data_IF_172394368991
#
_entry.id   IF_172394368991
#
_cell.length_a   1.000
_cell.length_b   1.000
_cell.length_c   1.000
_cell.angle_alpha   90.00
_cell.angle_beta   90.00
_cell.angle_gamma   90.00
#
_symmetry.space_group_name_H-M   'P 1'
#
loop_
_entity.id
_entity.type
_entity.pdbx_description
1 polymer ?
#
# COMPACT_ATOMS: atom_id res chain seq x y z
N UNK A 1 -26.90 26.77 11.36
CA UNK A 1 -25.60 27.37 11.70
C UNK A 1 -24.59 26.64 12.87
N UNK A 2 -23.47 26.14 12.56
CA UNK A 2 -22.05 25.64 13.06
C UNK A 2 -22.39 26.62 13.99
N UNK A 3 -21.99 25.92 15.48
CA UNK A 3 -20.84 27.01 15.56
C UNK A 3 -19.92 26.98 15.95
N UNK A 4 -18.90 28.92 15.27
CA UNK A 4 -17.76 29.03 15.40
C UNK A 4 -16.65 28.28 16.21
N UNK A 5 -16.82 27.45 16.43
CA UNK A 5 -15.45 26.83 17.70
C UNK A 5 -15.02 25.31 16.79
N UNK A 6 -15.50 24.94 15.65
CA UNK A 6 -14.91 23.66 15.46
C UNK A 6 -13.59 23.39 15.04
N UNK A 7 -13.26 24.64 14.22
CA UNK A 7 -11.82 24.73 13.30
C UNK A 7 -10.61 25.03 14.03
N UNK A 8 -11.03 25.46 15.33
CA UNK A 8 -9.80 25.94 16.43
C UNK A 8 -9.09 24.33 17.26
N UNK A 9 -9.51 23.38 16.93
CA UNK A 9 -9.13 22.27 17.42
C UNK A 9 -8.28 21.24 16.64
N UNK A 10 -8.33 21.77 15.28
CA UNK A 10 -8.03 20.75 14.16
C UNK A 10 -6.30 20.67 14.38
N UNK A 11 -5.90 22.01 14.55
CA UNK A 11 -4.36 22.52 14.59
C UNK A 11 -3.82 23.36 15.78
N UNK A 12 -4.09 22.52 17.08
CA UNK A 12 -3.45 23.66 18.26
C UNK A 12 -1.74 24.14 18.06
N UNK A 13 -1.67 25.25 18.21
CA UNK A 13 0.08 25.85 18.18
C UNK A 13 0.82 24.82 19.34
N UNK A 14 1.68 23.99 18.39
CA UNK A 14 2.50 23.08 19.18
C UNK A 14 3.70 23.52 19.90
N UNK A 15 4.48 24.93 19.61
CA UNK A 15 5.38 25.58 19.76
C UNK A 15 4.90 26.92 19.85
N UNK A 16 5.81 27.50 20.65
CA UNK A 16 5.58 29.37 21.35
C UNK A 16 5.14 29.97 19.82
N UNK A 17 6.13 29.93 18.68
CA UNK A 17 6.12 30.63 17.55
C UNK A 17 4.81 30.60 16.99
N UNK A 18 4.28 29.32 16.37
CA UNK A 18 2.78 29.00 16.10
C UNK A 18 2.18 29.22 16.72
N UNK A 19 1.59 29.78 18.45
CA UNK A 19 1.15 29.87 19.23
C UNK A 19 0.83 31.72 18.88
N UNK A 20 1.89 32.53 18.77
CA UNK A 20 2.18 33.74 18.24
C UNK A 20 1.55 34.02 16.65
N UNK A 21 2.07 33.26 15.96
CA UNK A 21 1.46 33.42 14.82
C UNK A 21 -0.05 32.99 14.81
N UNK A 22 -1.20 32.42 15.22
CA UNK A 22 -2.19 31.80 15.52
C UNK A 22 -2.72 32.93 16.13
N UNK A 23 -2.45 33.39 17.01
CA UNK A 23 -3.40 34.49 18.21
C UNK A 23 -2.82 35.42 17.50
N UNK A 24 -1.92 36.24 16.70
CA UNK A 24 -1.71 37.33 15.78
C UNK A 24 -2.72 37.46 14.24
N UNK A 25 -2.67 36.10 13.91
CA UNK A 25 -3.40 35.82 12.38
C UNK A 25 -5.01 35.76 12.99
N UNK A 26 -5.62 35.52 14.21
CA UNK A 26 -6.51 35.07 14.74
C UNK A 26 -7.30 36.61 15.05
N UNK A 27 -6.56 37.49 15.96
CA UNK A 27 -6.69 39.07 16.18
C UNK A 27 -7.23 39.53 15.13
N UNK A 28 -6.06 39.46 13.70
CA UNK A 28 -6.30 40.52 12.75
C UNK A 28 -7.40 40.09 11.93
N UNK A 29 -7.85 38.62 11.66
CA UNK A 29 -9.42 38.89 10.88
C UNK A 29 -9.84 38.56 11.56
N UNK A 30 -10.39 38.79 12.86
CA UNK A 30 -11.37 39.17 14.07
C UNK A 30 -12.11 40.89 13.65
N UNK A 31 -10.76 41.69 12.72
CA UNK A 31 -11.03 43.06 12.70
C UNK A 31 -12.11 43.25 11.94
N UNK A 32 -12.92 44.44 11.97
CA UNK A 32 -13.87 45.02 10.28
C UNK A 32 -12.33 44.75 9.07
N UNK A 33 -13.62 44.61 8.19
CA UNK A 33 -12.80 45.00 6.74
C UNK A 33 -11.57 46.18 6.79
N UNK A 34 -12.48 47.52 6.59
CA UNK A 34 -12.06 48.57 6.70
C UNK A 34 -11.04 48.84 8.20
N UNK A 35 -10.58 48.02 8.80
CA UNK A 35 -10.28 48.29 10.10
C UNK A 35 -8.12 48.89 9.52
N UNK A 36 -7.55 49.80 10.17
CA UNK A 36 -6.53 49.65 9.97
C UNK A 36 -5.38 48.99 11.56
N UNK A 37 -4.39 48.48 11.07
CA UNK A 37 -3.69 48.27 9.75
C UNK A 37 -4.46 47.37 8.94
N UNK A 38 -4.68 47.40 7.63
CA UNK A 38 -5.28 46.92 6.50
C UNK A 38 -4.49 45.47 6.05
N UNK A 39 -3.23 45.25 6.85
CA UNK A 39 -2.53 44.02 6.28
C UNK A 39 -1.37 43.81 7.83
N UNK A 40 -1.22 42.60 7.63
CA UNK A 40 -0.54 41.77 8.67
C UNK A 40 0.83 41.16 8.04
N UNK A 41 1.78 41.73 8.56
CA UNK A 41 2.91 41.02 8.09
C UNK A 41 4.15 40.33 9.13
N UNK A 42 4.23 39.00 8.78
CA UNK A 42 5.06 38.41 8.78
C UNK A 42 6.22 38.37 8.77
N UNK A 43 7.13 38.13 9.72
CA UNK A 43 8.87 38.08 9.68
C UNK A 43 9.35 37.22 8.53
N UNK A 44 10.22 37.45 8.14
CA UNK A 44 11.43 36.89 6.80
C UNK A 44 11.95 35.83 7.21
N UNK A 45 12.22 35.97 8.63
CA UNK A 45 12.87 34.85 9.38
C UNK A 45 12.43 33.74 10.13
N UNK A 46 11.18 33.47 9.43
CA UNK A 46 9.96 32.42 9.76
C UNK A 46 10.91 30.68 9.45
N UNK A 47 11.20 30.11 9.45
CA UNK A 47 11.12 28.54 9.24
C UNK A 47 10.22 28.28 8.18
N UNK A 48 10.49 27.25 7.04
CA UNK A 48 9.53 26.88 6.61
C UNK A 48 8.40 26.26 6.87
N UNK A 49 8.36 25.03 8.13
CA UNK A 49 7.30 24.84 8.80
C UNK A 49 6.63 25.82 9.81
N UNK A 50 7.29 26.84 9.83
CA UNK A 50 6.55 27.98 10.80
C UNK A 50 5.47 28.94 9.87
N UNK A 51 6.03 28.71 8.65
CA UNK A 51 5.04 29.35 7.04
C UNK A 51 3.89 28.69 7.00
N UNK A 52 4.02 26.88 6.64
CA UNK A 52 3.28 26.79 6.45
C UNK A 52 2.25 26.44 7.35
N UNK A 53 2.72 26.99 8.85
CA UNK A 53 1.60 26.67 9.65
C UNK A 53 0.83 28.56 9.46
N UNK A 54 1.31 29.35 8.85
CA UNK A 54 0.81 30.65 9.30
C UNK A 54 0.12 30.67 7.55
N UNK A 55 0.16 30.07 6.86
CA UNK A 55 -0.79 29.67 5.56
C UNK A 55 -2.19 28.80 6.13
N UNK A 56 -1.71 27.99 6.37
CA UNK A 56 -3.11 27.14 7.75
C UNK A 56 -3.88 28.13 8.48
N UNK A 57 -3.40 28.99 9.28
CA UNK A 57 -4.17 29.93 10.37
C UNK A 57 -4.81 31.06 9.53
N UNK A 58 -4.26 31.62 7.84
CA UNK A 58 -4.47 32.39 7.33
C UNK A 58 -6.51 31.71 6.67
N UNK A 59 -6.26 30.45 6.70
CA UNK A 59 -7.01 29.76 6.06
C UNK A 59 -8.16 29.71 7.05
N UNK A 60 -7.87 29.39 7.89
CA UNK A 60 -8.68 29.20 9.29
C UNK A 60 -9.69 30.52 10.22
N UNK A 61 -8.94 31.81 9.63
CA UNK A 61 -9.17 32.77 10.11
C UNK A 61 -9.85 33.72 9.14
N UNK A 62 -10.18 33.33 7.92
CA UNK A 62 -11.00 33.68 6.86
C UNK A 62 -9.90 34.63 6.11
N UNK A 63 -8.91 34.75 6.08
CA UNK A 63 -7.55 35.93 5.56
C UNK A 63 -7.20 35.34 3.78
N UNK A 64 -6.69 36.28 3.22
CA UNK A 64 -5.73 35.92 2.02
C UNK A 64 -4.55 36.34 2.44
N UNK A 65 -3.49 35.41 2.03
CA UNK A 65 -1.68 35.26 2.06
C UNK A 65 -1.17 35.80 0.49
N UNK A 66 -0.10 36.87 0.98
CA UNK A 66 0.52 37.03 -0.77
C UNK A 66 1.88 36.84 0.00
N UNK A 67 2.74 36.27 -0.50
CA UNK A 67 4.15 35.91 -0.34
C UNK A 67 5.05 36.51 -1.30
N UNK A 68 5.88 37.84 -0.82
CA UNK A 68 7.01 38.38 -1.29
C UNK A 68 8.51 36.99 -2.22
N UNK A 69 9.45 37.49 -2.95
CA UNK A 69 9.92 36.78 -3.63
C UNK A 69 11.23 36.97 -2.28
N UNK A 70 11.15 38.01 -1.43
CA UNK A 70 12.03 38.04 -0.59
C UNK A 70 11.57 37.25 1.07
N UNK A 71 10.78 36.09 0.47
CA UNK A 71 9.97 35.51 1.66
C UNK A 71 9.66 36.44 2.72
N UNK A 72 9.17 37.87 2.02
CA UNK A 72 7.74 38.24 3.32
C UNK A 72 6.41 37.73 2.98
N UNK A 73 5.86 37.55 4.37
CA UNK A 73 4.28 36.42 3.74
C UNK A 73 3.36 37.52 4.19
N UNK A 74 2.65 38.21 3.59
CA UNK A 74 1.51 39.23 4.05
C UNK A 74 0.56 39.09 3.98
N UNK A 75 -0.49 38.92 5.21
CA UNK A 75 -1.99 38.64 5.50
C UNK A 75 -3.01 39.86 5.12
N UNK A 76 -4.25 39.81 4.64
CA UNK A 76 -5.42 40.33 4.43
C UNK A 76 -6.68 39.74 4.60
N UNK A 77 -7.35 40.79 5.24
CA UNK A 77 -8.63 40.38 5.50
C UNK A 77 -9.49 40.13 3.89
N UNK A 78 -10.34 39.12 4.20
CA UNK A 78 -11.54 39.04 2.75
C UNK A 78 -12.43 39.91 2.84
N UNK A 79 -13.30 40.34 1.85
CA UNK A 79 -14.38 41.14 1.71
C UNK A 79 -15.46 39.63 1.68
N UNK A 80 -15.98 40.52 2.95
CA UNK A 80 -17.46 39.08 2.90
C UNK A 80 -18.89 39.43 1.42
N UNK A 81 -18.90 38.02 1.06
CA UNK A 81 -19.53 38.14 -0.53
C UNK A 81 -20.52 38.39 -0.24
N UNK A 82 -21.27 39.13 -1.05
CA UNK A 82 -22.93 39.63 -0.96
C UNK A 82 -23.76 38.19 -1.23
N UNK A 83 -24.47 37.84 -0.38
CA UNK A 83 -25.51 36.81 -0.62
C UNK A 83 -26.64 37.12 -1.71
N UNK A 84 -27.12 36.12 -2.33
CA UNK A 84 -28.16 36.23 -3.55
C UNK A 84 -29.18 36.53 -3.09
N UNK A 85 -29.68 37.50 -4.02
CA UNK A 85 -31.22 38.21 -3.38
C UNK A 85 -32.32 36.58 -3.50
N UNK A 86 -33.20 36.58 -2.61
CA UNK A 86 -34.31 35.62 -2.60
C UNK A 86 -35.16 36.04 -3.74
N UNK A 87 -35.26 34.67 -4.40
CA UNK A 87 -36.30 34.50 -5.51
C UNK A 87 -35.64 33.60 -6.84
N UNK A 88 -35.08 32.64 -6.47
CA UNK A 88 -35.23 31.55 -7.79
C UNK A 88 -35.02 30.17 -7.01
N UNK A 89 -35.25 29.01 -7.46
CA UNK A 89 -35.48 27.60 -7.22
C UNK A 89 -34.42 26.74 -6.82
N UNK A 90 -34.22 26.45 -6.03
CA UNK A 90 -32.71 25.66 -5.41
C UNK A 90 -32.73 24.63 -6.50
N UNK A 91 -31.30 24.97 -7.08
CA UNK A 91 -30.30 24.11 -7.72
C UNK A 91 -29.06 23.68 -6.79
N UNK A 92 -28.68 22.66 -6.75
CA UNK A 92 -27.47 22.35 -5.93
C UNK A 92 -25.83 22.76 -6.90
N UNK A 93 -25.37 24.05 -6.54
CA UNK A 93 -24.87 24.47 -6.69
C UNK A 93 -23.61 25.36 -6.05
N UNK A 94 -22.95 24.29 -5.65
CA UNK A 94 -21.55 24.69 -4.29
C UNK A 94 -20.42 24.34 -4.28
N UNK A 95 -19.99 22.94 -4.87
CA UNK A 95 -18.74 22.70 -4.88
C UNK A 95 -17.84 22.90 -6.26
N UNK A 96 -17.89 23.35 -6.92
CA UNK A 96 -17.17 23.60 -8.39
C UNK A 96 -15.98 24.72 -8.32
N UNK A 97 -15.80 25.84 -7.28
CA UNK A 97 -14.82 26.23 -7.05
C UNK A 97 -13.54 26.04 -6.06
N UNK A 98 -13.75 25.06 -5.53
CA UNK A 98 -12.81 25.26 -4.61
C UNK A 98 -11.66 24.09 -4.92
N UNK A 99 -10.32 23.94 -5.01
CA UNK A 99 -9.09 23.06 -5.47
C UNK A 99 -9.36 21.51 -5.20
N UNK A 100 -9.07 20.75 -5.72
CA UNK A 100 -9.04 19.64 -5.84
C UNK A 100 -8.70 18.72 -4.56
N UNK A 101 -7.04 19.83 -3.39
CA UNK A 101 -6.85 19.03 -2.51
C UNK A 101 -7.86 19.90 -1.22
N UNK A 102 -8.42 20.80 -1.33
CA UNK A 102 -9.00 21.52 -0.54
C UNK A 102 -10.76 20.63 -0.36
N UNK A 103 -10.83 20.49 -1.26
CA UNK A 103 -12.09 19.50 -1.55
C UNK A 103 -11.71 17.71 -1.08
N UNK A 104 -10.85 17.71 -1.43
CA UNK A 104 -10.41 16.27 -0.55
C UNK A 104 -10.26 16.39 0.75
N UNK A 105 -9.37 17.21 1.41
CA UNK A 105 -9.41 17.64 2.69
C UNK A 105 -10.54 17.60 3.30
N UNK A 106 -11.65 18.32 3.51
CA UNK A 106 -12.78 18.67 3.73
C UNK A 106 -13.82 17.64 3.52
N UNK A 107 -13.36 16.69 2.49
CA UNK A 107 -13.82 15.13 2.63
C UNK A 107 -13.80 14.19 3.07
N UNK A 108 -12.34 14.09 3.95
CA UNK A 108 -11.31 13.14 4.82
C UNK A 108 -11.98 13.76 5.74
N UNK A 109 -12.09 14.73 6.73
CA UNK A 109 -12.32 15.89 7.77
C UNK A 109 -14.00 15.20 8.44
N UNK A 110 -14.66 15.56 6.61
CA UNK A 110 -15.77 15.14 6.85
C UNK A 110 -16.61 13.61 7.54
N UNK A 111 -15.60 12.83 6.67
CA UNK A 111 -15.86 11.42 6.72
C UNK A 111 -15.25 10.69 8.43
N UNK A 112 -13.92 11.24 8.88
CA UNK A 112 -13.13 11.29 10.16
C UNK A 112 -14.32 11.87 11.40
N UNK A 113 -14.91 12.98 11.03
CA UNK A 113 -16.16 13.55 12.06
C UNK A 113 -17.36 12.57 12.47
N UNK A 114 -17.87 12.26 10.84
CA UNK A 114 -18.80 11.40 11.23
C UNK A 114 -18.57 9.47 11.63
N UNK A 115 -17.26 9.12 11.46
CA UNK A 115 -16.92 8.13 11.93
C UNK A 115 -16.82 7.73 13.77
N UNK A 116 -15.92 8.97 13.93
CA UNK A 116 -15.83 9.81 15.23
C UNK A 116 -17.33 9.58 16.12
N UNK A 117 -18.34 10.23 15.42
CA UNK A 117 -19.57 10.39 15.95
C UNK A 117 -20.40 9.05 16.25
N UNK A 118 -19.52 7.69 16.03
CA UNK A 118 -20.53 6.67 15.56
C UNK A 118 -20.17 6.01 17.41
N UNK A 119 -21.68 5.86 18.21
CA UNK A 119 -21.19 5.28 19.87
C UNK A 119 -20.55 4.33 19.78
N UNK A 120 -19.80 3.56 20.64
CA UNK A 120 -19.04 2.92 21.13
C UNK A 120 -20.08 1.82 21.21
N UNK A 121 -19.84 0.79 20.32
CA UNK A 121 -21.20 -0.47 20.57
C UNK A 121 -20.59 -1.54 21.65
N UNK A 122 -18.82 -1.43 21.24
CA UNK A 122 -18.36 -2.83 22.25
C UNK A 122 -18.26 -1.98 23.82
N UNK A 123 -18.04 -1.03 23.87
CA UNK A 123 -18.07 -0.84 25.77
C UNK A 123 -16.90 -1.61 26.25
N UNK A 124 -15.42 -1.15 25.61
CA UNK A 124 -14.35 -2.07 26.72
C UNK A 124 -14.39 -1.56 27.87
N UNK A 125 -14.32 -2.52 29.05
CA UNK A 125 -13.95 -2.59 30.23
C UNK A 125 -15.25 -2.79 30.99
N UNK A 126 -16.72 -2.24 30.38
CA UNK A 126 -17.87 -2.69 31.18
C UNK A 126 -18.45 -4.32 31.27
N UNK A 127 -19.16 -4.25 31.77
CA UNK A 127 -19.38 -5.68 31.92
C UNK A 127 -20.27 -6.56 30.75
N UNK A 128 -19.74 -7.44 30.58
CA UNK A 128 -20.70 -8.09 29.00
C UNK A 128 -20.03 -7.37 27.85
N UNK A 129 -18.73 -6.59 27.81
CA UNK A 129 -18.12 -5.99 26.66
C UNK A 129 -17.59 -7.47 25.92
N UNK A 130 -16.98 -8.21 25.89
CA UNK A 130 -16.61 -9.58 25.60
C UNK A 130 -17.73 -10.03 24.31
N UNK A 131 -18.97 -10.27 25.00
CA UNK A 131 -20.09 -10.64 24.48
C UNK A 131 -20.58 -9.70 22.93
N UNK A 132 -20.47 -8.14 23.45
CA UNK A 132 -20.83 -7.22 22.47
C UNK A 132 -19.68 -7.04 21.69
N UNK A 133 -18.17 -7.52 22.20
CA UNK A 133 -17.60 -7.30 20.79
C UNK A 133 -17.59 -8.39 19.88
N UNK A 134 -17.59 -9.58 20.25
CA UNK A 134 -18.06 -10.64 19.27
C UNK A 134 -19.53 -10.48 18.73
N UNK A 135 -20.13 -10.01 19.36
CA UNK A 135 -21.53 -9.80 18.44
C UNK A 135 -21.67 -8.83 16.87
N UNK A 136 -20.74 -7.35 18.11
CA UNK A 136 -20.73 -6.50 17.16
C UNK A 136 -19.84 -6.94 15.71
N UNK A 137 -18.90 -7.36 15.89
CA UNK A 137 -17.38 -7.32 15.19
C UNK A 137 -17.22 -8.44 14.09
N UNK A 138 -17.76 -9.46 15.00
CA UNK A 138 -17.78 -11.39 14.41
C UNK A 138 -18.98 -11.92 14.01
N UNK A 139 -20.44 -11.17 14.55
CA UNK A 139 -21.88 -11.29 14.42
C UNK A 139 -22.19 -12.65 15.00
N UNK A 140 -21.35 -13.13 16.34
CA UNK A 140 -22.11 -14.13 16.95
C UNK A 140 -22.86 -13.92 18.17
N UNK A 141 -23.32 -14.88 18.04
CA UNK A 141 -24.23 -15.05 19.70
C UNK A 141 -23.73 -15.25 20.80
N UNK A 142 -23.83 -14.85 21.95
CA UNK A 142 -23.18 -14.87 23.07
C UNK A 142 -23.43 -16.59 23.17
N UNK A 143 -23.53 -17.34 23.51
CA UNK A 143 -23.38 -18.83 23.06
C UNK A 143 -22.76 -19.88 22.40
N UNK A 144 -22.32 -18.81 21.00
CA UNK A 144 -21.86 -19.84 20.65
C UNK A 144 -20.25 -19.78 20.97
N UNK A 145 -20.16 -20.67 21.54
CA UNK A 145 -18.39 -20.97 21.44
C UNK A 145 -17.43 -21.51 21.26
N UNK A 146 -18.48 -22.67 20.15
CA UNK A 146 -17.84 -23.42 19.04
C UNK A 146 -17.11 -22.25 17.55
N UNK A 147 -17.92 -21.66 17.58
CA UNK A 147 -17.60 -20.79 16.34
C UNK A 147 -16.68 -19.37 17.29
N UNK A 148 -16.44 -19.37 18.52
CA UNK A 148 -15.11 -18.45 18.77
C UNK A 148 -13.96 -19.51 18.92
N UNK A 149 -14.27 -21.09 19.47
CA UNK A 149 -12.78 -21.55 19.16
C UNK A 149 -13.02 -21.77 17.92
N UNK A 150 -13.53 -22.05 17.23
CA UNK A 150 -12.96 -22.07 15.55
C UNK A 150 -12.50 -20.56 15.13
N UNK A 151 -12.92 -19.52 15.56
CA UNK A 151 -11.81 -17.96 15.48
C UNK A 151 -10.47 -18.54 15.95
N UNK A 152 -10.55 -18.61 17.17
CA UNK A 152 -9.36 -18.90 18.03
C UNK A 152 -8.26 -20.09 17.01
N UNK A 153 -8.75 -21.36 16.56
CA UNK A 153 -7.79 -21.90 15.87
C UNK A 153 -7.36 -21.56 14.53
N UNK A 154 -8.66 -20.87 13.93
CA UNK A 154 -7.96 -19.95 12.53
C UNK A 154 -6.87 -18.81 12.94
N UNK A 155 -6.85 -18.21 14.30
CA UNK A 155 -5.75 -17.36 14.25
C UNK A 155 -4.27 -17.95 14.78
N UNK A 156 -4.66 -18.94 15.36
CA UNK A 156 -3.54 -19.96 16.00
C UNK A 156 -2.50 -20.62 14.82
N UNK A 157 -3.22 -21.03 13.74
CA UNK A 157 -3.11 -21.35 12.33
C UNK A 157 -2.10 -20.20 11.51
N UNK A 158 -2.67 -18.66 12.19
CA UNK A 158 -2.34 -17.49 10.96
C UNK A 158 -1.14 -17.72 11.58
N UNK A 159 -0.51 -17.65 13.26
CA UNK A 159 0.31 -17.43 13.95
C UNK A 159 1.58 -18.37 13.23
N UNK A 160 1.22 -19.58 13.57
CA UNK A 160 2.17 -20.92 12.57
C UNK A 160 2.46 -20.20 11.15
N UNK A 161 1.39 -19.89 10.74
CA UNK A 161 1.63 -19.49 8.84
C UNK A 161 2.81 -18.44 8.89
N UNK A 162 2.60 -17.60 9.24
CA UNK A 162 3.34 -16.23 9.85
C UNK A 162 4.56 -17.08 10.24
N UNK A 163 4.85 -17.70 11.25
CA UNK A 163 6.03 -18.33 11.78
C UNK A 163 6.73 -18.89 10.54
N UNK A 164 6.05 -19.84 10.30
CA UNK A 164 6.68 -21.21 8.94
C UNK A 164 7.02 -19.90 7.43
N UNK A 165 6.46 -18.94 7.82
CA UNK A 165 6.64 -18.05 6.21
C UNK A 165 8.16 -17.71 6.37
N UNK A 166 8.31 -16.95 7.94
CA UNK A 166 9.58 -15.95 7.84
C UNK A 166 10.82 -17.11 8.04
N UNK A 167 10.62 -18.06 8.25
CA UNK A 167 11.82 -19.03 8.70
C UNK A 167 12.13 -20.34 7.52
N UNK A 168 10.96 -20.87 7.06
CA UNK A 168 10.68 -22.41 6.04
C UNK A 168 10.34 -21.28 4.85
N UNK A 169 9.79 -20.18 4.25
CA UNK A 169 8.99 -19.69 2.81
C UNK A 169 7.55 -20.17 3.37
N UNK A 170 7.16 -19.05 2.21
CA UNK A 170 5.50 -19.81 2.26
C UNK A 170 5.29 -21.64 2.34
N UNK A 171 3.81 -21.76 3.10
CA UNK A 171 3.64 -22.72 3.26
C UNK A 171 2.40 -23.13 2.86
N UNK A 172 1.77 -22.40 2.27
CA UNK A 172 0.51 -22.48 1.85
C UNK A 172 -0.08 -20.99 1.17
N UNK A 173 0.17 -21.07 0.05
CA UNK A 173 -0.95 -19.68 -0.85
C UNK A 173 -2.06 -19.28 -0.93
N UNK A 174 -2.81 -20.20 -0.64
CA UNK A 174 -4.44 -20.00 -0.49
C UNK A 174 -4.78 -20.01 0.45
N UNK A 175 -3.56 -20.49 1.68
CA UNK A 175 -4.57 -19.94 3.08
C UNK A 175 -4.72 -18.17 3.65
N UNK A 176 -5.53 -17.93 4.24
CA UNK A 176 -5.54 -16.50 4.91
C UNK A 176 -6.73 -16.54 5.72
N UNK A 177 -6.85 -15.47 6.50
CA UNK A 177 -7.36 -15.85 8.32
C UNK A 177 -8.83 -14.84 8.22
N UNK A 178 -10.14 -15.85 8.05
CA UNK A 178 -11.24 -15.31 7.03
C UNK A 178 -11.88 -14.63 7.76
N UNK A 179 -11.43 -13.80 9.16
CA UNK A 179 -12.46 -12.65 9.49
C UNK A 179 -11.64 -11.39 9.13
N UNK A 180 -12.22 -10.44 9.66
CA UNK A 180 -12.14 -9.14 9.78
C UNK A 180 -11.42 -8.21 11.09
N UNK A 181 -11.53 -9.22 11.71
CA UNK A 181 -11.34 -9.08 13.87
C UNK A 181 -10.84 -10.27 14.18
N UNK A 182 -10.28 -9.93 14.94
CA UNK A 182 -8.65 -11.29 15.93
C UNK A 182 -9.93 -11.56 17.38
N UNK A 183 -9.89 -12.67 17.78
CA UNK A 183 -10.31 -13.49 18.93
C UNK A 183 -10.30 -12.76 20.09
N UNK A 184 -10.14 -12.81 21.60
CA UNK A 184 -9.71 -12.26 22.43
C UNK A 184 -8.64 -12.98 23.16
N UNK A 185 -7.85 -12.26 23.67
CA UNK A 185 -6.52 -12.98 24.13
C UNK A 185 -7.07 -14.20 25.03
N UNK A 186 -8.30 -13.41 26.19
CA UNK A 186 -8.92 -14.96 27.07
C UNK A 186 -9.58 -16.07 26.17
N UNK A 187 -9.69 -15.79 25.01
CA UNK A 187 -10.05 -16.91 23.89
C UNK A 187 -8.78 -17.96 23.29
N UNK A 188 -7.84 -17.35 23.57
CA UNK A 188 -6.69 -18.43 23.64
C UNK A 188 -5.98 -19.52 24.01
N UNK A 189 -6.83 -20.28 24.94
CA UNK A 189 -6.64 -21.40 25.95
C UNK A 189 -6.42 -22.74 25.14
N UNK A 190 -5.90 -23.84 25.64
CA UNK A 190 -5.89 -25.07 25.23
C UNK A 190 -5.24 -25.24 24.06
N UNK A 191 -4.12 -24.34 23.51
CA UNK A 191 -3.59 -24.32 22.34
C UNK A 191 -3.18 -25.11 21.46
N UNK A 192 -2.64 -26.36 22.35
CA UNK A 192 -1.92 -27.56 21.86
C UNK A 192 -3.06 -28.60 21.38
N UNK A 193 -4.66 -28.30 21.44
CA UNK A 193 -5.64 -29.06 20.81
C UNK A 193 -5.98 -28.34 19.53
N UNK A 194 -5.58 -27.43 18.75
CA UNK A 194 -5.31 -26.50 17.63
C UNK A 194 -3.99 -27.62 16.52
N UNK A 195 -4.78 -28.03 15.07
CA UNK A 195 -3.91 -28.21 13.74
C UNK A 195 -3.30 -27.72 13.46
N UNK A 196 -2.73 -26.39 14.11
CA UNK A 196 -2.19 -25.11 13.62
C UNK A 196 -0.98 -25.22 12.46
N UNK A 197 -0.41 -26.15 12.69
CA UNK A 197 0.48 -26.46 11.25
C UNK A 197 0.35 -27.27 9.94
N UNK A 198 -0.96 -27.71 9.81
CA UNK A 198 -0.93 -28.49 8.16
C UNK A 198 -1.37 -27.44 7.36
N UNK A 199 -0.70 -27.00 6.29
CA UNK A 199 -0.85 -26.01 5.37
C UNK A 199 -0.66 -27.07 4.07
N UNK A 200 -1.66 -26.66 2.84
CA UNK A 200 -1.38 -27.21 1.77
C UNK A 200 -0.49 -25.76 0.69
N UNK A 201 0.78 -25.76 -0.01
CA UNK A 201 1.50 -25.12 -0.48
C UNK A 201 0.59 -24.51 -1.94
N UNK A 202 0.02 -25.63 -2.46
CA UNK A 202 -0.87 -25.10 -3.83
C UNK A 202 0.29 -24.32 -4.53
N UNK A 203 -0.34 -23.26 -5.15
CA UNK A 203 0.70 -22.21 -5.98
C UNK A 203 -0.39 -21.07 -5.88
N UNK A 204 0.67 -20.38 -6.42
CA UNK A 204 0.65 -18.68 -6.46
C UNK A 204 -0.69 -18.27 -7.31
N UNK A 205 -1.59 -17.29 -7.43
CA UNK A 205 -2.14 -16.56 -8.21
C UNK A 205 -1.08 -16.44 -9.36
N UNK A 206 -1.50 -16.34 -10.61
CA UNK A 206 -1.32 -15.58 -11.90
C UNK A 206 -0.77 -13.89 -11.54
N UNK A 207 -0.64 -13.53 -12.23
CA UNK A 207 -0.35 -12.26 -12.32
C UNK A 207 -1.82 -11.76 -11.96
N UNK A 208 -2.72 -11.69 -13.44
CA UNK A 208 -4.27 -11.54 -13.74
C UNK A 208 -5.08 -11.65 -12.48
N UNK A 209 -4.56 -12.92 -12.24
CA UNK A 209 -5.44 -13.39 -11.35
C UNK A 209 -5.48 -12.75 -9.76
N UNK A 210 -4.16 -12.46 -9.76
CA UNK A 210 -3.53 -11.27 -8.40
C UNK A 210 -4.49 -9.73 -8.70
N UNK A 211 -4.05 -9.82 -9.61
CA UNK A 211 -4.94 -8.17 -10.45
C UNK A 211 -6.15 -8.14 -9.98
N UNK A 212 -7.20 -9.43 -9.90
CA UNK A 212 -8.33 -9.59 -10.13
C UNK A 212 -8.87 -9.64 -8.46
N UNK A 213 -8.03 -10.05 -7.65
CA UNK A 213 -8.42 -10.42 -6.91
C UNK A 213 -8.34 -9.18 -5.62
N UNK A 214 -7.21 -8.05 -5.92
CA UNK A 214 -7.02 -7.02 -5.43
C UNK A 214 -7.40 -6.00 -5.64
N UNK A 215 -7.66 -5.49 -7.16
CA UNK A 215 -7.83 -4.02 -7.35
C UNK A 215 -9.16 -3.96 -7.09
N UNK A 216 -9.64 -2.75 -6.96
CA UNK A 216 -11.40 -2.06 -7.14
C UNK A 216 -11.66 -2.19 -8.11
N UNK A 217 -12.76 -1.82 -8.82
CA UNK A 217 -13.13 -1.79 -10.01
C UNK A 217 -12.87 -0.61 -11.11
N UNK A 218 -12.52 0.57 -10.07
CA UNK A 218 -11.86 1.90 -10.67
C UNK A 218 -10.58 1.62 -11.38
N UNK A 219 -9.94 0.59 -10.76
CA UNK A 219 -7.84 0.49 -11.09
C UNK A 219 -8.23 -0.72 -12.42
N UNK A 220 -9.29 -1.35 -13.07
CA UNK A 220 -9.93 -1.82 -13.91
C UNK A 220 -8.72 -1.48 -15.28
N UNK A 221 -8.19 -0.62 -15.30
CA UNK A 221 -7.75 0.22 -16.49
C UNK A 221 -6.34 -0.99 -16.63
N UNK A 222 -5.94 -1.51 -15.60
CA UNK A 222 -4.42 -2.20 -15.38
C UNK A 222 -4.51 -3.80 -16.04
N UNK A 223 -5.83 -4.04 -16.37
CA UNK A 223 -6.15 -5.07 -16.35
C UNK A 223 -6.51 -5.63 -17.96
N UNK A 224 -6.36 -6.63 -18.79
CA UNK A 224 -6.75 -6.57 -19.83
C UNK A 224 -8.12 -6.47 -20.31
N UNK A 225 -8.82 -5.80 -21.92
CA UNK A 225 -9.73 -5.07 -21.38
C UNK A 225 -11.43 -6.18 -20.95
N UNK A 226 -11.45 -7.34 -21.43
CA UNK A 226 -11.97 -8.64 -21.02
C UNK A 226 -12.32 -9.23 -19.60
N UNK A 227 -10.96 -8.95 -18.85
CA UNK A 227 -11.08 -9.10 -17.42
C UNK A 227 -11.84 -8.23 -17.04
N UNK A 228 -11.39 -6.58 -17.40
CA UNK A 228 -12.09 -5.79 -17.00
C UNK A 228 -13.49 -5.18 -16.57
N UNK A 229 -14.17 -5.78 -17.84
CA UNK A 229 -15.55 -6.35 -18.24
C UNK A 229 -16.43 -7.22 -16.82
N UNK A 230 -15.47 -8.15 -16.24
CA UNK A 230 -16.02 -8.65 -15.29
C UNK A 230 -16.22 -8.01 -13.75
N UNK A 231 -15.42 -7.03 -13.80
CA UNK A 231 -15.29 -5.58 -12.29
C UNK A 231 -16.56 -4.88 -12.42
N UNK A 232 -17.11 -4.63 -13.88
CA UNK A 232 -18.23 -3.77 -13.79
C UNK A 232 -19.85 -4.29 -14.10
N UNK A 233 -19.68 -5.27 -14.81
CA UNK A 233 -21.22 -6.02 -15.66
C UNK A 233 -22.05 -6.21 -14.62
N UNK A 234 -22.95 -5.63 -14.01
CA UNK A 234 -23.79 -6.08 -13.18
C UNK A 234 -24.05 -7.77 -13.53
N UNK A 235 -23.69 -8.06 -14.88
CA UNK A 235 -24.28 -9.53 -15.18
C UNK A 235 -23.33 -10.47 -14.43
N UNK A 236 -21.71 -9.78 -14.37
CA UNK A 236 -20.80 -10.73 -13.97
C UNK A 236 -21.18 -11.85 -12.65
N UNK A 237 -20.59 -13.00 -13.16
CA UNK A 237 -20.92 -13.55 -12.21
C UNK A 237 -19.95 -13.54 -10.70
N UNK A 238 -18.88 -12.95 -10.78
CA UNK A 238 -18.45 -12.43 -9.78
C UNK A 238 -18.30 -10.77 -9.55
N UNK A 239 -19.29 -9.90 -9.76
CA UNK A 239 -19.22 -8.79 -9.55
C UNK A 239 -19.80 -8.42 -8.10
N UNK A 240 -19.92 -9.18 -7.21
CA UNK A 240 -20.27 -9.31 -5.66
C UNK A 240 -18.67 -9.02 -5.21
N UNK A 241 -17.51 -9.20 -5.85
CA UNK A 241 -16.76 -8.98 -5.11
C UNK A 241 -16.01 -7.61 -5.58
N UNK A 242 -16.60 -6.77 -6.45
CA UNK A 242 -16.19 -5.46 -6.30
C UNK A 242 -17.28 -4.48 -6.14
N UNK A 243 -17.13 -3.97 -4.52
CA UNK A 243 -18.00 -3.36 -4.14
C UNK A 243 -17.75 -1.63 -4.60
N UNK A 244 -18.59 -0.88 -5.04
CA UNK A 244 -18.26 0.68 -5.36
C UNK A 244 -17.97 1.18 -4.03
N UNK A 245 -19.29 0.94 -2.62
CA UNK A 245 -18.63 1.20 -1.51
C UNK A 245 -18.61 0.45 -0.61
N UNK A 246 -18.06 0.47 0.14
CA UNK A 246 -17.58 -0.62 1.94
C UNK A 246 -17.75 0.20 2.95
N UNK A 247 -17.88 -0.22 3.98
CA UNK A 247 -17.63 0.23 5.28
C UNK A 247 -16.19 0.33 5.91
N UNK A 248 -16.12 1.50 6.49
CA UNK A 248 -15.14 1.35 7.08
C UNK A 248 -15.11 1.42 8.71
N UNK A 249 -14.82 0.67 8.92
CA UNK A 249 -14.71 0.49 11.21
C UNK A 249 -13.66 1.06 11.30
N UNK A 250 -13.43 2.38 12.48
CA UNK A 250 -12.28 3.20 12.86
C UNK A 250 -11.90 2.24 13.96
N UNK A 251 -12.73 1.30 14.32
CA UNK A 251 -13.00 -0.35 15.72
C UNK A 251 -11.85 1.02 17.05
N UNK A 252 -12.22 1.89 17.17
CA UNK A 252 -11.42 2.93 18.59
C UNK A 252 -10.15 3.69 17.93
N UNK A 253 -10.13 3.43 16.63
CA UNK A 253 -9.28 4.15 15.83
C UNK A 253 -9.13 5.82 15.80
N UNK A 254 -8.26 6.88 15.67
CA UNK A 254 -8.60 8.03 15.31
C UNK A 254 -8.48 8.51 14.40
N UNK A 255 -7.80 7.80 12.99
CA UNK A 255 -7.68 8.15 11.55
C UNK A 255 -8.25 6.96 10.53
N UNK A 256 -8.95 7.15 9.56
CA UNK A 256 -9.93 6.38 8.63
C UNK A 256 -8.57 5.68 7.63
N UNK A 257 -7.54 5.68 7.12
CA UNK A 257 -6.09 4.98 7.58
C UNK A 257 -6.11 3.83 8.52
N UNK A 258 -6.68 4.12 9.37
CA UNK A 258 -6.39 2.53 10.66
C UNK A 258 -7.87 2.13 10.70
N UNK A 259 -8.61 2.36 10.36
CA UNK A 259 -10.18 1.50 9.84
C UNK A 259 -9.80 0.30 8.96
N UNK A 260 -10.40 -0.90 9.67
CA UNK A 260 -11.01 -1.87 9.16
C UNK A 260 -12.04 -1.76 7.80
N UNK A 261 -11.28 -2.18 6.60
CA UNK A 261 -12.16 -2.06 5.60
C UNK A 261 -12.73 -3.17 5.37
N UNK A 262 -14.37 -3.46 5.55
CA UNK A 262 -15.23 -4.42 5.53
C UNK A 262 -15.26 -4.53 3.62
N UNK A 263 -14.69 -5.41 3.71
CA UNK A 263 -14.86 -5.87 1.79
C UNK A 263 -14.98 -7.90 2.26
N UNK A 264 -15.79 -8.06 1.23
CA UNK A 264 -15.98 -9.35 0.89
C UNK A 264 -14.46 -10.35 0.67
N UNK A 265 -14.58 -11.34 1.48
CA UNK A 265 -13.76 -12.08 0.92
C UNK A 265 -13.66 -13.12 -0.21
N UNK A 266 -12.46 -13.00 -1.40
CA UNK A 266 -13.05 -13.32 -2.62
C UNK A 266 -12.78 -14.99 -2.20
N UNK A 267 -13.78 -15.76 -3.49
CA UNK A 267 -13.76 -16.92 -3.76
C UNK A 267 -12.49 -17.23 -4.46
N UNK A 268 -11.25 -18.05 -4.15
CA UNK A 268 -10.38 -18.28 -5.22
C UNK A 268 -11.35 -19.24 -6.46
N UNK A 269 -11.63 -19.96 -6.05
CA UNK A 269 -12.38 -21.24 -6.47
C UNK A 269 -13.26 -20.37 -8.05
N UNK A 270 -13.93 -19.99 -7.77
CA UNK A 270 -15.04 -19.06 -8.51
C UNK A 270 -14.55 -17.93 -9.25
N UNK A 271 -13.44 -17.27 -8.78
CA UNK A 271 -12.76 -16.29 -9.18
C UNK A 271 -12.08 -17.17 -10.47
N UNK A 272 -11.24 -18.16 -10.19
CA UNK A 272 -10.27 -18.67 -11.27
C UNK A 272 -11.13 -19.77 -12.39
N UNK A 273 -12.46 -20.08 -12.19
CA UNK A 273 -13.81 -20.70 -12.35
C UNK A 273 -14.10 -19.70 -13.82
N UNK A 274 -14.35 -18.93 -13.18
CA UNK A 274 -14.65 -17.56 -13.81
C UNK A 274 -13.61 -16.83 -15.15
N UNK A 275 -12.16 -16.70 -14.64
CA UNK A 275 -11.38 -16.50 -15.60
C UNK A 275 -10.76 -17.28 -16.64
N UNK A 276 -10.97 -18.50 -16.14
CA UNK A 276 -10.55 -19.64 -17.12
C UNK A 276 -10.92 -19.54 -19.02
N UNK A 277 -12.40 -19.42 -18.64
CA UNK A 277 -12.65 -19.25 -20.51
C UNK A 277 -12.21 -17.97 -21.12
N UNK A 278 -12.52 -16.73 -20.46
CA UNK A 278 -11.52 -15.62 -20.79
C UNK A 278 -10.19 -15.58 -20.81
N UNK A 279 -9.37 -16.46 -20.33
CA UNK A 279 -8.06 -16.55 -20.46
C UNK A 279 -7.83 -16.76 -21.72
N UNK A 280 -8.41 -17.61 -22.82
CA UNK A 280 -8.19 -17.76 -23.74
C UNK A 280 -8.16 -16.48 -24.83
N UNK A 281 -9.11 -15.43 -24.20
CA UNK A 281 -8.99 -14.30 -25.84
C UNK A 281 -7.93 -12.93 -24.99
N UNK A 282 -6.83 -13.42 -24.00
CA UNK A 282 -5.87 -12.32 -23.80
C UNK A 282 -4.78 -12.91 -25.46
N UNK A 283 -4.57 -11.24 -25.34
CA UNK A 283 -3.16 -11.20 -26.91
C UNK A 283 -1.95 -11.70 -26.06
N UNK A 284 -0.88 -11.71 -27.30
CA UNK A 284 0.34 -12.68 -26.95
C UNK A 284 0.96 -11.64 -25.87
N UNK A 285 0.89 -10.36 -25.99
CA UNK A 285 1.83 -9.64 -24.89
C UNK A 285 0.92 -9.83 -23.62
N UNK A 286 -0.27 -10.12 -23.83
CA UNK A 286 -0.92 -9.92 -21.72
C UNK A 286 -0.82 -11.62 -21.67
N UNK A 287 -1.08 -12.18 -22.29
CA UNK A 287 -0.31 -13.75 -21.99
C UNK A 287 1.01 -13.53 -21.58
N UNK A 288 1.89 -13.17 -21.90
CA UNK A 288 3.54 -12.70 -21.81
C UNK A 288 3.40 -12.17 -20.64
N UNK A 289 2.70 -11.21 -19.82
CA UNK A 289 2.36 -10.74 -18.79
C UNK A 289 1.98 -11.28 -17.74
N UNK A 290 0.88 -12.51 -18.13
CA UNK A 290 0.43 -13.14 -17.42
C UNK A 290 0.94 -14.56 -16.89
N UNK A 291 2.48 -14.44 -17.01
CA UNK A 291 3.40 -16.02 -16.41
C UNK A 291 4.00 -15.24 -16.11
N UNK A 292 4.56 -16.21 -14.90
CA UNK A 292 5.64 -16.41 -14.33
C UNK A 292 7.56 -16.23 -15.24
N UNK A 293 7.95 -15.06 -14.10
CA UNK A 293 9.78 -14.57 -14.87
C UNK A 293 10.24 -15.86 -14.72
N UNK A 294 11.56 -15.36 -14.78
CA UNK A 294 13.13 -16.07 -14.64
C UNK A 294 13.26 -14.89 -13.78
N UNK A 295 14.32 -15.21 -12.47
CA UNK A 295 15.15 -14.84 -12.03
C UNK A 295 16.77 -14.26 -12.81
N UNK A 296 16.80 -13.16 -13.13
CA UNK A 296 18.22 -12.94 -13.81
C UNK A 296 18.91 -12.29 -12.91
N UNK A 297 20.17 -12.85 -13.48
CA UNK A 297 21.85 -12.56 -13.04
C UNK A 297 22.64 -11.28 -14.11
N UNK A 298 23.36 -10.80 -13.62
CA UNK A 298 24.14 -10.01 -14.78
C UNK A 298 25.46 -9.44 -13.75
N UNK A 299 26.42 -9.75 -14.56
CA UNK A 299 27.89 -10.09 -14.54
C UNK A 299 28.84 -8.92 -15.39
N UNK A 300 29.93 -8.55 -15.22
CA UNK A 300 30.85 -7.92 -16.07
C UNK A 300 31.61 -8.52 -16.78
N UNK A 301 31.33 -9.12 -18.51
CA UNK A 301 31.91 -10.02 -19.16
C UNK A 301 33.73 -9.96 -18.77
N UNK A 302 34.04 -9.14 -18.66
CA UNK A 302 35.58 -9.13 -17.76
C UNK A 302 36.12 -10.12 -16.79
N UNK A 303 34.94 -10.20 -15.78
CA UNK A 303 35.15 -10.69 -14.71
C UNK A 303 35.24 -12.45 -14.80
N UNK A 304 36.22 -13.20 -14.24
CA UNK A 304 35.69 -14.69 -13.45
C UNK A 304 34.22 -14.94 -14.01
N UNK A 305 33.59 -14.57 -12.84
CA UNK A 305 32.35 -15.07 -12.45
C UNK A 305 31.78 -14.41 -14.20
N UNK A 306 31.56 -13.59 -14.93
CA UNK A 306 31.33 -13.29 -16.19
C UNK A 306 31.70 -14.21 -17.27
N UNK A 307 32.88 -14.41 -17.44
CA UNK A 307 33.42 -15.54 -18.00
C UNK A 307 32.35 -16.87 -18.09
N UNK A 308 32.30 -17.53 -16.71
CA UNK A 308 31.41 -18.37 -16.23
C UNK A 308 30.08 -17.97 -16.98
N UNK A 309 29.09 -16.94 -16.67
CA UNK A 309 28.02 -16.69 -16.89
C UNK A 309 27.84 -16.90 -18.68
N UNK A 310 29.14 -16.75 -19.35
CA UNK A 310 29.08 -16.28 -20.81
C UNK A 310 29.14 -18.17 -21.09
N UNK A 311 30.04 -18.69 -20.65
CA UNK A 311 29.99 -20.26 -20.86
C UNK A 311 28.73 -20.60 -21.03
N UNK A 312 28.17 -20.58 -19.21
CA UNK A 312 26.92 -21.22 -19.50
C UNK A 312 25.47 -20.95 -20.55
N UNK A 313 25.61 -19.73 -21.23
CA UNK A 313 24.69 -18.87 -21.97
C UNK A 313 25.02 -19.81 -23.26
N UNK A 314 26.71 -19.94 -23.74
CA UNK A 314 27.27 -20.03 -25.33
C UNK A 314 27.78 -21.36 -25.81
N UNK A 315 28.88 -21.87 -24.14
CA UNK A 315 29.39 -23.11 -24.65
C UNK A 315 30.88 -22.56 -25.25
N UNK A 316 31.22 -23.34 -24.96
CA UNK A 316 32.74 -23.74 -25.51
C UNK A 316 32.72 -23.64 -27.14
N UNK A 317 32.22 -24.07 -27.95
CA UNK A 317 31.70 -24.20 -29.37
C UNK A 317 30.54 -23.50 -30.21
N UNK A 318 30.11 -22.65 -29.05
CA UNK A 318 28.87 -21.75 -29.88
C UNK A 318 27.62 -22.37 -29.90
N UNK A 319 27.70 -23.88 -29.27
CA UNK A 319 26.43 -24.59 -29.30
C UNK A 319 25.60 -24.18 -27.97
N UNK A 320 23.87 -24.41 -28.39
CA UNK A 320 23.31 -23.79 -27.55
C UNK A 320 23.26 -25.01 -25.72
N UNK A 321 23.71 -24.32 -25.02
CA UNK A 321 23.65 -24.85 -23.38
C UNK A 321 22.85 -25.18 -23.24
N UNK A 322 21.58 -26.76 -22.82
CA UNK A 322 20.24 -26.72 -22.39
C UNK A 322 20.71 -27.40 -21.13
N UNK A 323 21.87 -27.72 -21.09
CA UNK A 323 21.73 -27.98 -19.27
C UNK A 323 21.85 -27.02 -18.45
N UNK A 324 21.85 -26.81 -17.28
CA UNK A 324 21.94 -25.60 -16.26
C UNK A 324 23.36 -26.08 -15.72
N UNK A 325 24.07 -25.01 -15.59
CA UNK A 325 25.43 -25.52 -14.92
C UNK A 325 25.41 -24.79 -13.43
N UNK A 326 25.58 -25.98 -12.41
CA UNK A 326 25.46 -25.89 -10.97
C UNK A 326 26.82 -25.05 -10.86
N UNK A 327 26.49 -23.43 -9.77
CA UNK A 327 27.74 -22.88 -9.42
C UNK A 327 28.59 -23.24 -8.31
N UNK A 328 28.54 -24.59 -7.36
CA UNK A 328 28.86 -25.15 -6.48
C UNK A 328 30.23 -26.11 -6.96
N UNK A 329 30.18 -26.17 -8.37
CA UNK A 329 31.28 -26.72 -8.96
C UNK A 329 32.34 -25.86 -9.53
N UNK A 330 32.49 -24.48 -9.74
CA UNK A 330 33.28 -23.49 -9.89
C UNK A 330 33.48 -22.49 -8.71
N UNK A 331 34.95 -22.09 -8.52
CA UNK A 331 35.49 -21.45 -7.59
C UNK A 331 35.41 -20.04 -8.39
N UNK A 332 35.17 -19.58 -9.09
CA UNK A 332 34.57 -18.57 -9.40
C UNK A 332 33.12 -18.08 -8.69
N UNK A 333 32.23 -18.73 -8.49
CA UNK A 333 31.33 -18.81 -7.83
C UNK A 333 31.32 -19.06 -5.93
N UNK A 334 32.27 -19.14 -5.55
CA UNK A 334 32.42 -19.69 -4.11
C UNK A 334 31.68 -18.76 -2.81
N UNK A 335 30.89 -18.03 -3.31
CA UNK A 335 30.13 -16.97 -2.71
C UNK A 335 28.84 -17.35 -2.64
N UNK A 336 28.37 -17.70 -3.60
CA UNK A 336 27.30 -18.43 -4.70
C UNK A 336 26.99 -19.95 -5.08
N UNK A 337 25.38 -20.13 -4.15
CA UNK A 337 25.09 -21.63 -4.79
C UNK A 337 24.14 -21.39 -5.93
N UNK A 338 23.43 -22.31 -6.48
CA UNK A 338 22.47 -22.41 -6.97
C UNK A 338 22.87 -22.63 -8.68
N UNK A 339 21.91 -22.57 -9.46
CA UNK A 339 22.47 -22.94 -10.65
C UNK A 339 22.04 -21.68 -11.83
N UNK A 340 23.07 -21.92 -13.49
CA UNK A 340 22.49 -20.58 -14.30
C UNK A 340 22.19 -21.64 -15.80
N UNK A 341 21.45 -20.97 -16.44
CA UNK A 341 20.67 -21.14 -17.46
C UNK A 341 20.85 -20.25 -18.21
N UNK A 342 20.45 -20.60 -20.05
CA UNK A 342 20.39 -19.79 -20.56
C UNK A 342 19.08 -19.11 -20.80
N UNK A 343 18.98 -17.30 -21.08
CA UNK A 343 17.76 -16.93 -20.98
C UNK A 343 17.50 -16.52 -22.69
N UNK A 344 16.95 -16.74 -23.49
CA UNK A 344 16.96 -16.23 -24.71
C UNK A 344 16.15 -14.85 -24.90
N UNK A 345 15.73 -14.53 -23.60
CA UNK A 345 15.07 -12.79 -23.72
C UNK A 345 15.98 -12.06 -23.17
N UNK A 346 17.24 -11.89 -23.11
CA UNK A 346 18.31 -11.33 -23.19
C UNK A 346 19.50 -11.29 -24.33
N UNK A 347 19.56 -10.30 -24.05
CA UNK A 347 20.37 -9.70 -25.37
C UNK A 347 22.35 -10.60 -24.87
N UNK A 348 22.92 -10.25 -26.35
CA UNK A 348 24.35 -10.88 -26.24
C UNK A 348 24.70 -9.61 -25.38
N UNK A 349 26.45 -10.38 -25.41
CA UNK A 349 27.57 -8.93 -24.31
C UNK A 349 28.25 -8.47 -25.68
N UNK A 350 28.51 -7.07 -25.39
CA UNK A 350 29.26 -6.53 -26.71
C UNK A 350 28.11 -5.58 -27.35
N UNK A 351 26.34 -6.12 -27.52
CA UNK A 351 25.74 -5.33 -28.40
C UNK A 351 25.30 -3.79 -27.43
N UNK A 352 25.03 -3.14 -28.21
CA UNK A 352 24.34 -1.45 -28.23
C UNK A 352 23.46 -1.40 -27.00
N UNK A 353 23.19 -1.33 -25.62
CA UNK A 353 22.01 -1.15 -25.09
C UNK A 353 21.03 0.18 -25.33
N UNK A 354 20.07 0.22 -25.68
CA UNK A 354 19.38 1.52 -26.20
C UNK A 354 18.61 1.74 -24.75
N UNK A 355 18.18 2.78 -24.49
CA UNK A 355 17.11 3.14 -23.44
C UNK A 355 16.27 3.16 -23.46
N UNK A 356 15.44 2.61 -22.49
CA UNK A 356 14.02 2.19 -22.54
C UNK A 356 13.37 3.28 -23.02
N UNK A 357 11.98 3.02 -23.43
CA UNK A 357 11.04 4.16 -23.74
C UNK A 357 10.89 5.33 -22.45
N UNK A 358 10.93 6.37 -23.29
CA UNK A 358 10.76 7.70 -22.20
C UNK A 358 12.17 7.70 -21.42
N UNK A 359 13.40 6.77 -21.69
CA UNK A 359 14.26 6.69 -20.54
C UNK A 359 15.14 8.19 -21.17
N UNK A 360 15.14 8.70 -22.49
CA UNK A 360 15.54 9.79 -22.89
C UNK A 360 15.56 11.19 -22.36
N UNK A 361 14.06 11.29 -21.52
CA UNK A 361 13.50 12.63 -21.00
C UNK A 361 14.37 12.27 -19.53
N UNK A 362 14.58 10.93 -19.05
CA UNK A 362 15.31 11.00 -17.92
C UNK A 362 17.20 10.88 -17.74
N UNK A 363 17.84 11.17 -19.02
CA UNK A 363 18.97 11.58 -19.16
C UNK A 363 19.93 10.29 -19.73
N UNK A 364 18.73 9.19 -19.65
CA UNK A 364 19.66 7.93 -19.64
C UNK A 364 20.20 7.46 -21.15
N UNK A 365 21.64 7.60 -21.20
CA UNK A 365 22.24 7.16 -23.06
C UNK A 365 22.23 6.13 -23.20
N UNK A 366 22.28 5.99 -24.35
CA UNK A 366 22.53 4.42 -24.95
C UNK A 366 24.01 3.85 -24.40
N UNK A 367 24.40 2.72 -23.91
CA UNK A 367 25.23 1.99 -23.47
C UNK A 367 26.11 1.18 -24.33
N UNK A 368 27.25 1.99 -25.43
CA UNK A 368 27.64 0.81 -26.09
C UNK A 368 28.54 0.07 -26.10
N UNK A 369 28.57 -1.33 -27.11
CA UNK A 369 29.06 -2.13 -26.60
C UNK A 369 28.93 -2.98 -24.94
N UNK A 370 27.88 -3.05 -24.74
CA UNK A 370 27.35 -3.08 -23.42
C UNK A 370 28.42 -4.49 -23.01
N UNK A 371 29.01 -4.46 -22.02
CA UNK A 371 29.66 -5.36 -21.24
C UNK A 371 29.59 -6.83 -20.39
N UNK A 372 28.04 -6.14 -20.17
CA UNK A 372 27.26 -6.91 -19.24
C UNK A 372 26.60 -8.46 -20.05
N UNK A 373 27.22 -9.19 -19.02
CA UNK A 373 26.60 -10.50 -19.62
C UNK A 373 25.39 -11.01 -18.46
N UNK A 374 23.96 -11.62 -18.74
CA UNK A 374 22.95 -11.47 -18.14
C UNK A 374 22.41 -13.20 -18.65
N UNK A 375 21.89 -13.65 -17.53
CA UNK A 375 21.79 -15.10 -17.62
C UNK A 375 20.63 -15.40 -16.51
N UNK A 376 19.63 -16.82 -16.46
CA UNK A 376 19.02 -17.12 -15.70
C UNK A 376 19.69 -17.64 -14.76
N UNK A 377 18.88 -17.54 -13.53
CA UNK A 377 19.26 -18.05 -12.37
C UNK A 377 18.63 -18.36 -11.51
N UNK A 378 18.56 -19.74 -11.20
CA UNK A 378 18.17 -20.92 -10.32
C UNK A 378 18.65 -20.84 -8.96
N UNK A 379 17.97 -20.18 -8.11
CA UNK A 379 17.90 -20.41 -6.13
C UNK A 379 18.48 -22.06 -6.15
N UNK A 380 19.39 -22.09 -5.09
CA UNK A 380 19.64 -23.77 -4.69
C UNK A 380 18.19 -24.01 -3.81
N UNK A 381 18.49 -25.23 -4.05
CA UNK A 381 17.09 -25.82 -2.74
C UNK A 381 17.83 -25.56 -1.44
N UNK A 382 17.27 -24.87 -0.58
CA UNK A 382 17.09 -24.34 0.82
C UNK A 382 16.56 -25.92 1.44
N UNK A 383 17.54 -26.73 2.81
CA UNK A 383 17.34 -27.52 3.61
C UNK A 383 16.35 -26.38 4.81
N UNK A 384 15.51 -26.97 6.08
CA UNK A 384 14.54 -26.39 6.67
C UNK A 384 16.04 -25.69 7.64
N UNK A 385 15.66 -24.14 7.71
CA UNK A 385 16.63 -23.05 8.38
C UNK A 385 16.71 -24.13 9.73
N UNK A 386 17.69 -23.72 10.12
CA UNK A 386 18.12 -24.02 11.62
C UNK A 386 18.70 -22.75 12.22
N UNK A 387 17.89 -22.41 13.41
CA UNK A 387 18.18 -20.73 13.62
C UNK A 387 19.12 -20.34 14.67
N UNK A 388 20.15 -20.85 14.31
CA UNK A 388 21.49 -20.79 15.02
C UNK A 388 22.89 -20.33 14.12
N UNK A 389 23.55 -19.88 14.82
CA UNK A 389 24.81 -19.23 14.30
C UNK A 389 26.09 -20.34 13.23
N UNK A 390 26.00 -19.59 11.99
CA UNK A 390 27.56 -20.67 11.38
C UNK A 390 28.30 -20.93 11.91
N UNK A 391 29.13 -21.78 11.51
CA UNK A 391 30.18 -22.41 12.53
C UNK A 391 31.25 -21.04 11.58
N UNK A 392 32.39 -20.82 12.34
CA UNK A 392 33.43 -19.87 11.76
C UNK A 392 32.96 -18.54 11.95
N UNK A 393 31.55 -17.89 12.57
CA UNK A 393 31.46 -16.86 12.97
C UNK A 393 32.08 -16.03 13.76
N UNK A 394 32.50 -14.99 13.22
CA UNK A 394 33.00 -13.79 14.02
C UNK A 394 32.06 -12.81 14.67
N UNK A 395 31.82 -12.69 15.83
CA UNK A 395 30.83 -11.63 15.96
C UNK A 395 31.69 -10.18 16.35
N UNK A 396 30.80 -9.02 15.61
CA UNK A 396 30.96 -7.52 15.64
C UNK A 396 31.42 -7.54 17.18
N UNK A 397 32.09 -5.83 17.31
CA UNK A 397 31.85 -5.39 19.05
C UNK A 397 31.19 -5.38 19.31
N UNK A 398 30.28 -5.46 20.46
CA UNK A 398 29.08 -5.12 20.75
C UNK A 398 28.98 -4.01 21.59
N UNK A 399 28.30 -3.33 20.95
CA UNK A 399 27.65 -2.04 21.49
C UNK A 399 26.05 -2.09 22.12
N UNK A 400 26.67 -1.79 23.60
CA UNK A 400 25.26 -1.81 24.46
C UNK A 400 24.32 -0.69 24.60
#
# INVERSE_FOLDING_TARGET
>A
QIPSGAFGSLYPPRDATQKQLHDSIKAFGAQPFDAQPDSLVLPSSLSGFHRASAHLYVTLFHCSAHSAPDKIMTIRRKRPEKGPRADAPQQEAGDEHLDFETRLKLRLELKEAAASAQPDQVRYGDKDWKERYYAAKLRLHSSDSTSRRAIAGQYVQGLCWVLMYYYQGVQDWGWFYPYHYAPCASDLVDLGGFAGGQFQLGAPFSPFEQLMAVFPAASGHALPAEYRKLMISPSSPIIDFFPTDFKNDLNGKKFSWQAVAILPFIDAKRLRAVLKPVRASLTIEERSRDRFGDTLLFACASSDFGALCAQACYGESGAHHTTPTPLAAYSASASFGGSLRRCDRLRAPGIDLMPPEGGAAQALAKVSACSAVGVAYDEPAYGAHAPQLVRGVVLPPVVL
#
